data_IF_552464726539
#
_entry.id   IF_552464726539
#
_cell.length_a   1.000
_cell.length_b   1.000
_cell.length_c   1.000
_cell.angle_alpha   90.00
_cell.angle_beta   90.00
_cell.angle_gamma   90.00
#
_symmetry.space_group_name_H-M   'P 1'
#
loop_
_entity.id
_entity.type
_entity.pdbx_description
1 polymer ?
#
# COMPACT_ATOMS: atom_id res chain seq x y z
N UNK A 1 20.49 -46.02 -17.28
CA UNK A 1 19.60 -44.87 -17.17
C UNK A 1 18.54 -44.04 -16.21
N UNK A 2 19.85 -43.45 -15.30
CA UNK A 2 19.19 -42.49 -14.18
C UNK A 2 17.97 -41.65 -14.89
N UNK A 3 16.77 -42.14 -14.30
CA UNK A 3 15.90 -40.92 -14.62
C UNK A 3 16.03 -39.47 -14.01
N UNK A 4 16.36 -38.57 -14.58
CA UNK A 4 16.61 -37.33 -14.31
C UNK A 4 15.01 -36.86 -13.77
N UNK A 5 14.60 -36.73 -12.11
CA UNK A 5 14.00 -36.11 -11.43
C UNK A 5 13.71 -34.39 -12.34
N UNK A 6 12.82 -34.13 -12.90
CA UNK A 6 12.25 -33.14 -13.24
C UNK A 6 12.05 -31.99 -11.94
N UNK A 7 13.69 -31.42 -11.32
CA UNK A 7 12.93 -30.53 -10.76
C UNK A 7 12.00 -29.43 -10.70
N UNK A 8 10.74 -29.14 -10.40
CA UNK A 8 9.38 -28.23 -10.53
C UNK A 8 10.22 -26.93 -10.04
N UNK A 9 10.54 -26.57 -11.07
CA UNK A 9 11.32 -25.00 -11.14
C UNK A 9 11.29 -24.06 -12.09
N UNK A 10 9.72 -24.47 -12.64
CA UNK A 10 9.69 -23.91 -14.38
C UNK A 10 8.37 -22.64 -14.08
N UNK A 11 8.99 -21.78 -12.68
CA UNK A 11 7.48 -21.06 -12.02
C UNK A 11 8.79 -19.64 -11.96
N UNK A 12 9.03 -19.29 -13.08
CA UNK A 12 9.73 -17.62 -13.33
C UNK A 12 8.79 -16.77 -13.15
N UNK A 13 8.17 -15.89 -12.29
CA UNK A 13 7.35 -14.50 -12.23
C UNK A 13 7.97 -13.47 -12.56
N UNK A 14 9.23 -13.17 -13.00
CA UNK A 14 10.05 -11.84 -13.06
C UNK A 14 8.98 -10.57 -13.70
N UNK A 15 9.15 -11.20 -14.96
CA UNK A 15 7.90 -10.55 -15.65
C UNK A 15 6.67 -9.94 -15.07
N UNK A 16 6.00 -10.87 -14.67
CA UNK A 16 4.45 -10.73 -13.74
C UNK A 16 5.11 -9.50 -12.78
N UNK A 17 6.09 -10.00 -11.72
CA UNK A 17 6.39 -9.46 -10.65
C UNK A 17 7.12 -7.80 -11.01
N UNK A 18 7.65 -7.13 -12.20
CA UNK A 18 7.87 -6.06 -12.39
C UNK A 18 6.39 -5.21 -12.98
N UNK A 19 5.78 -6.17 -13.77
CA UNK A 19 4.32 -5.56 -14.02
C UNK A 19 3.01 -5.16 -12.56
N UNK A 20 3.17 -6.28 -11.47
CA UNK A 20 2.36 -6.29 -10.45
C UNK A 20 3.09 -5.10 -9.46
N UNK A 21 4.63 -4.94 -9.76
CA UNK A 21 5.14 -3.58 -9.48
C UNK A 21 4.66 -2.08 -9.78
N UNK A 22 4.84 -2.52 -11.02
CA UNK A 22 4.45 -1.22 -11.89
C UNK A 22 2.83 -0.73 -11.38
N UNK A 23 2.57 -1.78 -11.37
CA UNK A 23 0.41 -1.73 -10.92
C UNK A 23 0.35 -0.74 -9.89
N UNK A 24 1.31 -1.40 -8.48
CA UNK A 24 0.96 -0.82 -6.86
C UNK A 24 1.67 0.71 -7.14
N UNK A 25 2.88 1.20 -7.62
CA UNK A 25 3.57 2.48 -7.63
C UNK A 25 2.57 3.28 -8.65
N UNK A 26 1.60 3.03 -9.51
CA UNK A 26 0.92 3.79 -10.60
C UNK A 26 -0.31 3.83 -9.54
N UNK A 27 -1.37 3.19 -9.07
CA UNK A 27 -1.81 3.56 -7.56
C UNK A 27 -1.29 4.38 -6.74
N UNK A 28 -0.12 4.62 -6.42
CA UNK A 28 0.54 5.50 -5.05
C UNK A 28 1.01 6.89 -5.99
N UNK A 29 1.31 6.78 -7.65
CA UNK A 29 1.10 8.22 -8.03
C UNK A 29 -0.12 8.82 -8.66
N UNK A 30 -1.43 8.21 -8.74
CA UNK A 30 -2.74 8.65 -8.77
C UNK A 30 -3.06 9.00 -7.36
N UNK A 31 -2.79 8.57 -6.39
CA UNK A 31 -3.74 9.00 -5.32
C UNK A 31 -2.81 9.61 -4.58
N UNK A 32 -1.24 9.70 -4.83
CA UNK A 32 -1.13 10.91 -4.12
C UNK A 32 -0.34 12.04 -4.31
N UNK A 33 0.18 11.47 -5.83
CA UNK A 33 0.90 13.14 -6.88
C UNK A 33 -0.13 13.53 -7.55
N UNK A 34 -0.88 12.63 -8.67
CA UNK A 34 -1.20 13.40 -9.75
C UNK A 34 -2.04 14.24 -9.58
N UNK A 35 -2.01 15.53 -10.25
CA UNK A 35 -2.84 16.30 -9.41
C UNK A 35 -3.31 16.49 -8.36
N UNK A 36 -2.33 16.39 -7.53
CA UNK A 36 -2.48 16.24 -5.65
C UNK A 36 -1.93 17.46 -5.17
N UNK A 37 -0.85 17.71 -6.26
CA UNK A 37 0.15 18.70 -5.37
C UNK A 37 0.00 20.24 -5.96
N UNK A 38 -0.71 20.97 -5.26
CA UNK A 38 -0.50 22.15 -5.93
C UNK A 38 -0.39 23.23 -5.43
N UNK A 39 1.01 23.31 -5.30
CA UNK A 39 1.59 24.88 -4.78
C UNK A 39 1.07 26.16 -4.40
N UNK A 40 0.34 26.64 -5.48
CA UNK A 40 -0.42 27.59 -5.27
C UNK A 40 -2.01 27.97 -4.54
N UNK A 41 -1.95 26.40 -4.04
CA UNK A 41 -3.20 26.30 -2.92
C UNK A 41 -3.40 24.81 -1.86
N UNK A 42 -2.11 25.64 -1.06
CA UNK A 42 -1.30 24.66 0.10
C UNK A 42 -2.11 24.22 1.11
N UNK A 43 -3.17 24.91 1.54
CA UNK A 43 -4.47 24.87 2.24
C UNK A 43 -5.51 23.75 1.52
N UNK A 44 -5.29 23.64 0.58
CA UNK A 44 -6.17 22.36 0.11
C UNK A 44 -5.81 21.09 0.69
N UNK A 45 -7.05 20.09 0.78
CA UNK A 45 -7.12 19.12 1.25
C UNK A 45 -5.82 17.99 0.72
N UNK A 46 -5.74 17.68 -0.61
CA UNK A 46 -5.13 16.98 -1.82
C UNK A 46 -3.71 17.47 -1.42
N UNK A 47 -3.50 19.15 -1.70
CA UNK A 47 -2.13 19.67 -1.13
C UNK A 47 -1.30 18.90 0.20
N UNK A 48 -2.39 19.30 1.19
CA UNK A 48 -1.92 18.46 2.69
C UNK A 48 -1.94 16.92 3.17
N UNK A 49 -2.85 16.13 2.16
CA UNK A 49 -2.15 14.81 2.50
C UNK A 49 -0.94 14.86 1.59
N UNK A 50 -0.89 14.80 0.24
CA UNK A 50 0.28 14.82 -0.75
C UNK A 50 1.84 15.08 0.51
N UNK A 51 1.86 16.32 0.92
CA UNK A 51 2.52 16.93 1.87
C UNK A 51 2.99 15.72 2.91
N UNK A 52 2.48 15.25 3.59
CA UNK A 52 1.66 14.68 4.89
C UNK A 52 2.38 13.11 4.46
N UNK A 53 1.95 12.50 3.72
CA UNK A 53 2.18 11.66 3.05
C UNK A 53 3.82 10.65 2.72
N UNK A 54 4.69 12.04 2.03
CA UNK A 54 6.28 12.19 1.57
C UNK A 54 6.75 12.54 3.13
N UNK A 55 6.09 12.53 4.38
CA UNK A 55 6.94 12.28 5.17
C UNK A 55 7.93 10.65 5.34
N UNK A 56 9.22 10.40 5.56
CA UNK A 56 9.72 9.44 5.46
C UNK A 56 8.90 8.47 6.81
N UNK A 57 8.39 8.82 7.63
CA UNK A 57 8.06 7.80 8.66
C UNK A 57 6.56 7.71 8.17
N UNK A 58 5.72 8.54 7.88
CA UNK A 58 4.55 7.88 7.41
C UNK A 58 4.22 7.63 6.10
N UNK A 59 5.20 7.68 5.01
CA UNK A 59 5.57 7.10 3.91
C UNK A 59 5.74 5.44 4.37
N UNK A 60 6.58 5.21 5.24
CA UNK A 60 6.76 3.66 5.96
C UNK A 60 5.69 2.99 6.54
N UNK A 61 5.02 3.56 7.32
CA UNK A 61 4.11 3.02 7.72
C UNK A 61 2.97 2.77 7.04
N UNK A 62 2.70 3.98 6.01
CA UNK A 62 1.63 3.52 4.97
C UNK A 62 2.22 2.11 4.16
N UNK A 63 3.26 2.44 3.89
CA UNK A 63 3.50 1.10 3.16
C UNK A 63 3.57 -0.62 4.02
N UNK A 64 3.91 -0.32 5.22
CA UNK A 64 3.38 -1.32 6.10
C UNK A 64 1.71 -1.59 5.89
N UNK A 65 1.15 -0.69 6.18
CA UNK A 65 -0.07 -1.06 6.22
C UNK A 65 -0.74 -1.54 5.24
N UNK A 66 -0.61 -1.04 3.97
CA UNK A 66 -0.67 -1.25 2.36
C UNK A 66 -0.27 -2.87 2.40
N UNK A 67 0.83 -3.05 2.49
CA UNK A 67 1.44 -4.36 2.30
C UNK A 67 0.59 -5.77 3.33
N UNK A 68 0.03 -5.06 4.42
CA UNK A 68 -0.54 -6.05 5.35
C UNK A 68 -1.93 -6.13 4.75
N UNK A 69 -2.19 -4.92 4.39
CA UNK A 69 -4.01 -5.16 3.52
C UNK A 69 -4.21 -5.74 2.43
N UNK A 70 -3.26 -5.44 1.39
CA UNK A 70 -3.29 -6.69 0.40
C UNK A 70 -3.07 -8.11 0.60
N UNK A 71 -1.88 -8.37 1.24
CA UNK A 71 -1.82 -9.38 1.33
C UNK A 71 -3.10 -9.96 2.26
N UNK A 72 -3.42 -9.60 3.28
CA UNK A 72 -4.53 -10.13 3.37
C UNK A 72 -6.13 -10.25 3.42
N UNK A 73 -6.21 -9.01 1.68
CA UNK A 73 -7.50 -9.62 0.77
C UNK A 73 -7.15 -10.28 0.21
N UNK A 74 -5.73 -10.82 -0.12
CA UNK A 74 -5.41 -11.86 -0.86
C UNK A 74 -5.40 -13.39 -0.73
N UNK A 75 -5.10 -13.22 0.47
CA UNK A 75 -5.17 -14.22 1.55
C UNK A 75 -6.49 -15.21 1.62
N UNK A 76 -7.77 -14.16 1.92
CA UNK A 76 -8.92 -13.87 1.87
C UNK A 76 -9.80 -14.41 0.48
N UNK A 77 -9.30 -13.68 -0.80
CA UNK A 77 -9.63 -13.80 -1.99
C UNK A 77 -9.32 -15.76 -2.58
N UNK A 78 -8.63 -16.00 -1.95
CA UNK A 78 -7.90 -17.31 -2.23
C UNK A 78 -8.21 -19.05 -1.10
N UNK A 79 -8.28 -17.99 -0.13
CA UNK A 79 -8.35 -19.13 1.19
C UNK A 79 -7.10 -20.09 1.28
N UNK A 80 -6.04 -19.06 1.34
CA UNK A 80 -4.66 -19.62 1.84
C UNK A 80 -3.81 -18.47 1.89
N UNK A 81 -2.53 -18.92 2.55
CA UNK A 81 -1.72 -18.38 2.65
C UNK A 81 -0.69 -17.91 1.80
N UNK A 82 -0.13 -16.53 1.86
CA UNK A 82 0.44 -16.01 0.63
C UNK A 82 1.85 -15.70 0.97
N UNK A 83 2.96 -17.07 0.73
CA UNK A 83 4.28 -16.75 1.31
C UNK A 83 4.78 -15.78 0.43
N UNK A 84 6.28 -14.96 1.16
CA UNK A 84 7.06 -14.64 0.21
C UNK A 84 6.67 -13.38 -0.41
N UNK A 85 7.43 -12.47 -1.26
CA UNK A 85 7.00 -11.22 -1.55
C UNK A 85 5.84 -11.56 -3.06
N UNK A 86 5.01 -10.67 -2.06
CA UNK A 86 3.31 -10.00 -2.10
C UNK A 86 3.67 -10.00 -3.88
N UNK A 87 4.83 -9.22 -4.86
CA UNK A 87 4.45 -9.27 -6.33
C UNK A 87 5.08 -10.49 -7.04
N UNK A 88 5.81 -11.44 -6.44
CA UNK A 88 6.49 -12.43 -6.77
C UNK A 88 5.26 -13.90 -6.99
N UNK A 89 4.70 -13.42 -8.56
CA UNK A 89 3.67 -14.25 -8.45
C UNK A 89 2.82 -14.28 -10.12
N UNK A 90 1.99 -14.76 -10.41
CA UNK A 90 1.64 -14.63 -12.02
C UNK A 90 0.69 -13.03 -11.78
N UNK A 91 0.90 -12.76 -13.21
CA UNK A 91 0.39 -11.18 -13.10
C UNK A 91 -1.18 -11.19 -12.30
N UNK A 92 -1.56 -10.01 -11.69
CA UNK A 92 -2.64 -9.61 -11.01
C UNK A 92 -3.86 -9.81 -11.92
N UNK A 93 -4.82 -10.81 -11.91
CA UNK A 93 -6.03 -10.60 -12.20
C UNK A 93 -6.68 -9.55 -11.95
N UNK A 94 -8.03 -9.05 -12.90
CA UNK A 94 -8.51 -7.85 -12.68
C UNK A 94 -9.55 -7.61 -11.50
N UNK A 95 -9.92 -8.46 -11.10
CA UNK A 95 -10.53 -9.01 -9.72
C UNK A 95 -9.67 -8.38 -8.38
N UNK A 96 -8.24 -8.70 -8.70
CA UNK A 96 -7.30 -9.03 -7.73
C UNK A 96 -7.20 -7.40 -7.86
N UNK A 97 -6.62 -6.86 -8.95
CA UNK A 97 -6.10 -5.12 -9.44
C UNK A 97 -7.24 -4.07 -9.02
N UNK A 98 -8.42 -4.20 -8.89
CA UNK A 98 -10.06 -3.47 -8.74
C UNK A 98 -10.00 -3.70 -7.27
N UNK A 99 -9.41 -5.05 -6.29
CA UNK A 99 -9.87 -4.90 -4.89
C UNK A 99 -8.24 -4.06 -4.55
N UNK A 100 -7.35 -4.42 -5.38
CA UNK A 100 -6.16 -3.67 -4.23
C UNK A 100 -6.23 -2.13 -4.73
N UNK A 101 -6.72 -1.57 -5.59
CA UNK A 101 -7.46 -0.56 -6.04
C UNK A 101 -7.98 0.26 -4.89
N UNK A 102 -9.34 -0.47 -4.77
CA UNK A 102 -10.01 0.15 -3.96
C UNK A 102 -9.43 -0.09 -2.37
N UNK A 103 -8.47 -0.95 -1.89
CA UNK A 103 -7.43 -0.92 -0.49
C UNK A 103 -6.81 0.44 -0.52
N UNK A 104 -6.26 0.45 -1.93
CA UNK A 104 -5.12 2.16 -1.65
C UNK A 104 -5.91 2.92 -1.62
N UNK A 105 -6.90 3.02 -2.62
CA UNK A 105 -7.49 4.42 -2.50
C UNK A 105 -8.54 4.80 -0.98
N UNK A 106 -8.94 3.66 -0.04
CA UNK A 106 -9.31 3.97 1.44
C UNK A 106 -8.61 4.25 2.00
N UNK A 107 -7.01 3.98 2.02
CA UNK A 107 -6.07 4.14 3.03
C UNK A 107 -5.49 5.95 2.63
N UNK A 108 -5.41 6.15 1.16
CA UNK A 108 -5.46 7.50 0.85
C UNK A 108 -6.44 8.71 1.12
N UNK A 109 -7.78 8.25 1.59
CA UNK A 109 -9.24 8.69 1.71
C UNK A 109 -9.25 9.16 3.19
N UNK A 110 -8.56 8.26 3.90
CA UNK A 110 -8.37 8.44 5.36
C UNK A 110 -8.59 9.95 5.75
N UNK A 111 -9.26 10.22 6.68
CA UNK A 111 -9.16 11.74 7.42
C UNK A 111 -8.18 11.96 7.92
N UNK A 112 -7.38 10.98 8.35
CA UNK A 112 -6.32 11.30 9.17
C UNK A 112 -5.05 12.19 8.79
N UNK A 113 -5.24 11.96 7.17
CA UNK A 113 -4.01 12.50 6.50
C UNK A 113 -4.17 14.35 6.17
N UNK A 114 -5.50 14.56 6.69
CA UNK A 114 -5.73 16.09 6.43
C UNK A 114 -6.18 16.72 7.78
N UNK A 115 -6.13 16.12 9.13
CA UNK A 115 -6.02 16.31 10.22
C UNK A 115 -4.46 17.43 10.94
N UNK A 116 -4.91 18.62 10.90
CA UNK A 116 -3.72 19.40 11.29
C UNK A 116 -3.16 19.09 13.11
N UNK A 117 -4.01 18.34 13.78
CA UNK A 117 -2.86 17.52 15.06
C UNK A 117 -2.26 16.80 14.51
N UNK A 118 -2.72 15.57 13.92
CA UNK A 118 -1.86 14.60 13.64
C UNK A 118 -1.05 15.02 12.73
N UNK A 119 -1.11 16.05 11.50
CA UNK A 119 0.18 15.96 10.35
C UNK A 119 0.91 16.67 11.44
N UNK A 120 0.78 17.43 12.60
CA UNK A 120 2.05 18.33 13.62
C UNK A 120 2.45 17.08 14.35
N UNK A 121 2.33 15.96 15.02
CA UNK A 121 2.28 15.10 15.35
C UNK A 121 3.37 14.07 14.63
N UNK A 122 2.96 13.94 13.16
CA UNK A 122 3.72 13.38 12.36
C UNK A 122 5.33 14.05 11.86
N UNK A 123 5.40 15.08 11.79
CA UNK A 123 6.27 16.38 11.31
C UNK A 123 7.05 16.00 12.06
N UNK A 124 6.30 15.90 13.56
CA UNK A 124 7.72 15.95 14.76
C UNK A 124 8.56 14.56 15.30
N UNK A 125 8.01 13.49 14.34
CA UNK A 125 8.62 12.53 14.74
C UNK A 125 9.59 12.31 13.85
N UNK A 126 10.52 11.61 13.79
CA UNK A 126 11.22 11.11 12.92
C UNK A 126 11.56 9.41 13.14
N UNK A 127 10.72 8.97 13.89
CA UNK A 127 10.84 7.27 14.68
C UNK A 127 9.41 6.51 14.25
N UNK A 128 9.38 5.95 13.72
CA UNK A 128 8.28 4.93 12.74
C UNK A 128 7.40 4.24 13.56
N UNK A 129 8.06 4.17 15.31
CA UNK A 129 6.28 2.98 15.88
C UNK A 129 5.83 4.95 16.24
N UNK A 130 6.46 5.73 16.56
CA UNK A 130 5.47 6.74 16.98
C UNK A 130 4.19 6.98 15.87
N UNK A 131 4.57 7.16 14.79
CA UNK A 131 3.42 6.95 13.77
C UNK A 131 3.20 5.87 13.36
N UNK A 132 3.03 4.29 13.70
CA UNK A 132 2.46 3.28 13.95
C UNK A 132 1.41 3.43 14.98
N UNK A 133 1.70 4.31 16.31
CA UNK A 133 0.87 4.18 16.66
C UNK A 133 -0.31 4.99 16.81
N UNK A 134 0.32 6.30 16.36
CA UNK A 134 -0.58 7.35 15.85
C UNK A 134 -1.72 6.74 14.79
N UNK A 135 -1.27 5.68 13.66
CA UNK A 135 -2.09 5.07 12.64
C UNK A 135 -3.15 4.14 13.30
N UNK A 136 -2.67 3.59 14.71
CA UNK A 136 -3.49 2.84 15.61
C UNK A 136 -4.56 3.51 16.13
N UNK A 137 -4.03 4.69 16.40
CA UNK A 137 -5.09 5.48 17.75
C UNK A 137 -6.16 6.33 16.75
N UNK A 138 -5.55 6.81 15.15
CA UNK A 138 -6.68 7.09 14.44
C UNK A 138 -7.59 5.62 13.25
N UNK A 139 -7.35 4.40 13.69
CA UNK A 139 -8.33 3.44 13.36
C UNK A 139 -7.86 2.95 11.64
N UNK A 140 -6.54 3.98 11.42
CA UNK A 140 -5.69 3.21 9.80
C UNK A 140 -4.91 1.63 10.16
N UNK A 141 -5.49 1.05 9.84
CA UNK A 141 -5.12 -0.39 9.97
C UNK A 141 -5.51 -1.39 8.68
N UNK A 142 -4.76 -2.69 8.86
CA UNK A 142 -5.51 -3.15 7.56
C UNK A 142 -6.46 -3.94 7.46
N UNK A 143 -7.42 -4.17 8.71
CA UNK A 143 -8.58 -4.19 8.62
C UNK A 143 -9.37 -3.52 8.24
N UNK A 144 -9.18 -1.92 8.77
CA UNK A 144 -10.36 -0.88 8.05
C UNK A 144 -10.06 -0.84 6.39
N UNK A 145 -8.79 -0.64 6.18
CA UNK A 145 -8.76 -0.75 4.38
C UNK A 145 -9.28 -1.99 3.52
N UNK A 146 -9.55 -3.08 4.55
CA UNK A 146 -9.89 -3.92 3.55
C UNK A 146 -11.56 -4.67 4.09
N UNK A 147 -12.12 -3.76 4.96
CA UNK A 147 -13.84 -3.68 5.09
C UNK A 147 -14.05 -3.98 3.66
N UNK A 148 -15.16 -4.35 3.59
CA UNK A 148 -15.79 -4.83 2.52
C UNK A 148 -16.93 -3.83 2.70
#
# INVERSE_FOLDING_TARGET
>A
RRKQEVSESDANYRSDEIDNVIFLLRLIEEYAIRDKWDPNNPTSKHHKMSRTFFYRTAFNNWLNTLEEGLRFSLEQMRGSKVYGSLCYQPDFPPEVRNRFSAITKRLFDHPLWVQETIQDEIAKTNQDVVVTNIFRREGLDYIYITKL
#
